data_IF_355155382645
#
_entry.id   IF_355155382645
#
_cell.length_a   1.000
_cell.length_b   1.000
_cell.length_c   1.000
_cell.angle_alpha   90.00
_cell.angle_beta   90.00
_cell.angle_gamma   90.00
#
_symmetry.space_group_name_H-M   'P 1'
#
loop_
_entity.id
_entity.type
_entity.pdbx_description
1 polymer ?
#
# COMPACT_ATOMS: atom_id res chain seq x y z
N UNK A 1 -9.18 8.26 14.52
CA UNK A 1 -9.53 9.60 14.32
C UNK A 1 -9.93 9.94 12.72
N UNK A 2 -10.86 9.77 11.97
CA UNK A 2 -10.74 9.86 10.76
C UNK A 2 -10.79 11.49 10.76
N UNK A 3 -9.88 11.94 10.05
CA UNK A 3 -10.03 13.65 9.57
C UNK A 3 -10.96 13.49 7.97
N UNK A 4 -11.85 13.59 8.21
CA UNK A 4 -12.89 14.13 6.72
C UNK A 4 -12.45 15.85 6.51
N UNK A 5 -11.29 15.64 5.74
CA UNK A 5 -10.89 17.15 5.29
C UNK A 5 -12.14 17.45 3.98
N UNK A 6 -13.02 18.39 4.62
CA UNK A 6 -13.92 19.03 3.86
C UNK A 6 -12.78 19.73 2.74
N UNK A 7 -13.41 19.03 1.14
CA UNK A 7 -12.76 20.41 -0.11
C UNK A 7 -13.60 20.98 -0.21
N UNK A 8 -13.21 22.39 0.34
CA UNK A 8 -13.55 23.72 -0.40
C UNK A 8 -13.64 23.40 -1.91
N UNK A 9 -14.63 23.97 -2.41
CA UNK A 9 -15.08 24.45 -4.37
C UNK A 9 -14.40 25.43 -4.55
N UNK A 10 -13.46 26.14 -4.00
CA UNK A 10 -12.26 27.23 -4.86
C UNK A 10 -11.05 26.19 -4.80
N UNK A 11 -10.89 25.28 -5.44
CA UNK A 11 -9.29 24.43 -5.38
C UNK A 11 -8.77 24.92 -6.85
N UNK A 12 -7.82 25.66 -7.28
CA UNK A 12 -7.12 26.22 -7.77
C UNK A 12 -6.75 25.19 -8.97
N UNK A 13 -6.95 25.62 -10.45
CA UNK A 13 -6.60 24.50 -11.27
C UNK A 13 -5.68 23.52 -11.41
N UNK A 14 -4.40 24.44 -10.24
CA UNK A 14 -3.19 23.63 -10.57
C UNK A 14 -3.41 21.87 -9.97
N UNK A 15 -4.17 21.87 -8.77
CA UNK A 15 -4.48 20.68 -8.15
C UNK A 15 -5.29 19.44 -9.10
N UNK A 16 -6.18 20.31 -10.05
CA UNK A 16 -6.81 19.12 -10.75
C UNK A 16 -5.70 18.49 -11.91
N UNK A 17 -4.31 19.70 -12.61
CA UNK A 17 -4.11 19.00 -13.44
C UNK A 17 -2.75 17.85 -13.04
N UNK A 18 -2.29 17.73 -11.33
CA UNK A 18 -1.71 16.84 -11.12
C UNK A 18 -2.08 15.40 -11.22
N UNK A 19 -3.41 15.22 -10.87
CA UNK A 19 -3.87 14.42 -10.76
C UNK A 19 -4.11 13.44 -11.56
N UNK A 20 -4.38 14.51 -13.01
CA UNK A 20 -4.36 13.90 -14.61
C UNK A 20 -3.07 13.14 -14.93
N UNK A 21 -1.71 13.89 -14.41
CA UNK A 21 -0.51 13.37 -14.83
C UNK A 21 -0.42 11.60 -13.61
N UNK A 22 -0.78 11.25 -12.69
CA UNK A 22 -0.95 10.13 -12.05
C UNK A 22 -1.53 9.14 -12.75
N UNK A 23 -2.81 9.83 -13.73
CA UNK A 23 -3.66 8.46 -14.14
C UNK A 23 -3.01 8.03 -15.23
N UNK A 24 -2.19 7.81 -15.77
CA UNK A 24 -1.46 7.01 -16.94
C UNK A 24 -1.37 5.80 -17.07
N UNK A 25 -2.04 4.94 -16.61
CA UNK A 25 -2.00 3.09 -17.46
C UNK A 25 -3.45 3.10 -16.89
N UNK A 26 -4.22 2.83 -18.00
CA UNK A 26 -5.57 2.27 -18.21
C UNK A 26 -6.71 3.44 -18.80
N UNK A 27 -7.34 2.73 -20.16
CA UNK A 27 -8.13 3.16 -20.55
C UNK A 27 -9.47 3.93 -19.65
N UNK A 28 -8.75 5.13 -19.41
CA UNK A 28 -9.97 5.85 -18.77
C UNK A 28 -11.31 6.12 -20.02
N UNK A 29 -12.37 5.63 -19.80
CA UNK A 29 -14.02 5.73 -20.25
C UNK A 29 -13.89 6.94 -19.45
N UNK A 30 -14.39 8.42 -20.25
CA UNK A 30 -14.50 9.51 -19.56
C UNK A 30 -15.89 9.21 -19.95
N UNK A 31 -16.77 8.87 -18.55
CA UNK A 31 -17.86 8.32 -18.16
C UNK A 31 -18.40 9.76 -17.23
N UNK A 32 -18.93 10.95 -18.56
CA UNK A 32 -19.51 11.83 -17.77
C UNK A 32 -20.62 11.57 -16.63
N UNK A 33 -20.58 11.74 -15.38
CA UNK A 33 -21.46 11.39 -14.80
C UNK A 33 -22.23 12.61 -14.83
N UNK A 34 -22.90 13.16 -15.41
CA UNK A 34 -24.60 13.96 -15.69
C UNK A 34 -25.48 13.93 -14.39
N UNK A 35 -25.51 15.36 -13.30
CA UNK A 35 -26.32 15.56 -12.97
C UNK A 35 -27.58 14.71 -11.99
N UNK A 36 -27.53 14.83 -10.60
CA UNK A 36 -28.70 15.28 -10.23
C UNK A 36 -30.12 14.51 -10.18
N UNK A 37 -30.03 13.93 -9.45
CA UNK A 37 -31.52 13.45 -8.62
C UNK A 37 -31.43 13.02 -7.84
N UNK A 38 -31.88 13.76 -6.95
CA UNK A 38 -32.34 14.14 -5.67
C UNK A 38 -32.96 12.80 -5.34
N UNK A 39 -32.48 12.44 -3.98
CA UNK A 39 -33.19 10.99 -3.20
C UNK A 39 -34.07 11.84 -2.25
N UNK A 40 -35.39 11.57 -2.01
CA UNK A 40 -35.61 12.21 -1.21
C UNK A 40 -35.47 11.61 0.71
N UNK A 41 -35.39 12.41 1.20
CA UNK A 41 -34.74 12.27 2.59
C UNK A 41 -35.74 11.23 3.36
N UNK A 42 -35.70 9.73 3.56
CA UNK A 42 -36.28 9.50 4.44
C UNK A 42 -36.35 9.89 5.94
N UNK A 43 -36.89 10.79 6.26
CA UNK A 43 -37.40 11.61 7.68
C UNK A 43 -38.27 11.20 8.15
N UNK A 44 -38.77 9.69 8.77
CA UNK A 44 -39.28 9.05 9.75
C UNK A 44 -38.97 8.37 10.48
N UNK A 45 -37.98 7.74 10.29
CA UNK A 45 -37.30 6.65 11.26
C UNK A 45 -36.07 7.43 12.34
N UNK A 46 -35.68 8.35 12.46
CA UNK A 46 -35.02 9.04 13.07
C UNK A 46 -35.76 10.05 14.21
N UNK A 47 -36.77 10.08 13.92
CA UNK A 47 -37.74 10.87 15.47
C UNK A 47 -38.01 9.70 16.32
N UNK A 48 -38.25 8.62 15.65
CA UNK A 48 -38.92 7.31 16.75
C UNK A 48 -37.16 7.06 17.61
N UNK A 49 -36.28 6.41 17.18
CA UNK A 49 -35.48 5.99 17.58
C UNK A 49 -34.66 7.76 19.09
N UNK A 50 -34.82 8.87 18.26
CA UNK A 50 -34.26 9.55 19.18
C UNK A 50 -35.50 10.01 20.60
N UNK A 51 -36.31 9.90 20.65
CA UNK A 51 -37.57 9.77 21.47
C UNK A 51 -37.50 8.45 22.48
N UNK A 52 -37.15 7.58 22.03
CA UNK A 52 -36.73 6.09 22.83
C UNK A 52 -35.41 5.90 23.76
N UNK A 53 -34.25 6.64 23.34
CA UNK A 53 -33.59 6.94 23.45
C UNK A 53 -32.98 7.89 24.20
N UNK A 54 -33.90 9.33 24.62
CA UNK A 54 -34.38 10.20 25.25
C UNK A 54 -34.95 9.59 26.48
N UNK A 55 -36.00 8.77 26.27
CA UNK A 55 -37.02 8.04 27.30
C UNK A 55 -36.19 7.17 28.30
N UNK A 56 -35.31 6.24 27.39
CA UNK A 56 -34.51 5.78 28.93
C UNK A 56 -33.27 6.24 29.10
N UNK A 57 -32.68 7.79 29.31
CA UNK A 57 -32.11 8.50 29.78
C UNK A 57 -32.53 9.03 30.88
N UNK A 58 -34.31 9.39 30.93
CA UNK A 58 -34.52 9.93 31.90
C UNK A 58 -34.88 8.45 32.91
N UNK A 59 -35.32 7.15 32.35
CA UNK A 59 -35.01 6.12 33.61
C UNK A 59 -33.72 5.84 34.12
N UNK A 60 -32.75 6.34 33.52
CA UNK A 60 -31.05 5.74 34.12
C UNK A 60 -30.79 6.66 35.08
N UNK A 61 -31.17 8.24 35.16
CA UNK A 61 -30.67 9.14 35.81
C UNK A 61 -31.90 8.97 37.47
N UNK A 62 -33.31 8.81 37.04
CA UNK A 62 -34.02 8.17 38.49
C UNK A 62 -33.38 7.13 39.68
N UNK A 63 -32.32 6.57 38.91
CA UNK A 63 -32.03 5.52 40.01
C UNK A 63 -30.50 6.24 40.53
N UNK A 64 -29.77 7.00 40.33
CA UNK A 64 -28.81 7.79 41.01
C UNK A 64 -28.45 7.92 42.69
N UNK A 65 -29.63 7.54 43.47
CA UNK A 65 -29.33 7.04 44.37
C UNK A 65 -29.13 5.47 45.22
N UNK A 66 -28.80 4.91 44.26
CA UNK A 66 -27.59 3.66 45.00
C UNK A 66 -26.25 3.89 44.49
N UNK A 67 -25.68 4.20 45.45
CA UNK A 67 -24.35 4.46 45.97
C UNK A 67 -23.27 3.42 45.32
N UNK A 68 -23.28 2.31 44.46
CA UNK A 68 -22.70 1.46 43.44
C UNK A 68 -22.54 2.31 42.40
N UNK A 69 -23.25 2.65 41.70
CA UNK A 69 -23.55 3.07 40.07
C UNK A 69 -22.75 3.99 39.76
N UNK A 70 -21.55 4.00 39.01
CA UNK A 70 -20.96 4.98 37.82
C UNK A 70 -21.71 5.44 37.10
N UNK A 71 -21.83 7.10 37.55
CA UNK A 71 -22.62 7.94 36.61
C UNK A 71 -21.64 8.18 35.31
N UNK A 72 -22.34 7.96 34.18
CA UNK A 72 -21.30 8.21 32.77
C UNK A 72 -21.78 9.49 31.90
N UNK A 73 -20.58 10.78 32.68
CA UNK A 73 -21.25 11.94 31.78
C UNK A 73 -20.61 11.95 30.42
N UNK A 74 -20.38 10.80 29.90
CA UNK A 74 -20.22 11.22 28.49
C UNK A 74 -21.26 11.45 27.43
N UNK A 75 -20.67 11.40 25.90
CA UNK A 75 -21.94 11.13 24.99
C UNK A 75 -22.20 9.99 24.97
N UNK A 76 -21.81 9.16 24.84
CA UNK A 76 -21.58 7.53 24.88
C UNK A 76 -22.66 6.89 26.30
N UNK A 77 -23.91 6.58 25.50
CA UNK A 77 -24.53 5.77 27.36
C UNK A 77 -24.29 4.43 27.28
N UNK A 78 -23.86 3.64 26.03
CA UNK A 78 -23.55 2.06 25.81
C UNK A 78 -22.12 2.01 26.09
N UNK A 79 -21.33 1.48 27.31
CA UNK A 79 -20.08 1.20 27.10
C UNK A 79 -19.71 0.05 25.66
N UNK A 80 -18.85 0.85 25.14
CA UNK A 80 -18.22 0.13 24.09
C UNK A 80 -17.02 -1.27 24.25
N UNK A 81 -17.41 -2.27 24.07
CA UNK A 81 -16.87 -3.32 24.48
C UNK A 81 -15.34 -3.18 24.53
N UNK A 82 -14.42 -3.25 25.37
CA UNK A 82 -12.80 -3.01 24.95
C UNK A 82 -12.67 -4.44 24.01
N UNK A 83 -12.12 -3.84 22.60
CA UNK A 83 -11.58 -4.71 21.87
C UNK A 83 -10.32 -5.47 22.22
N UNK A 84 -9.94 -6.72 21.75
CA UNK A 84 -8.96 -7.30 21.52
C UNK A 84 -7.82 -6.49 21.36
N UNK A 85 -6.79 -6.51 22.72
CA UNK A 85 -5.75 -5.37 22.10
C UNK A 85 -4.66 -6.30 21.58
N UNK A 86 -4.23 -7.44 21.97
CA UNK A 86 -3.53 -8.25 21.27
C UNK A 86 -3.62 -8.66 19.75
N UNK A 87 -4.80 -8.35 19.26
CA UNK A 87 -5.55 -8.90 17.83
C UNK A 87 -4.63 -8.40 16.96
N UNK A 88 -3.73 -7.00 17.12
CA UNK A 88 -2.72 -6.75 16.32
C UNK A 88 -1.42 -7.25 15.72
N UNK A 89 -1.14 -7.83 17.13
CA UNK A 89 -0.02 -8.98 16.92
C UNK A 89 -0.11 -10.44 16.85
N UNK A 90 -1.34 -11.20 17.52
CA UNK A 90 -1.78 -12.39 16.79
C UNK A 90 -2.30 -12.64 16.20
N UNK A 91 -3.27 -11.58 15.17
CA UNK A 91 -3.74 -12.04 14.24
C UNK A 91 -3.01 -11.70 12.76
N UNK A 92 -2.06 -11.18 13.23
CA UNK A 92 -0.60 -10.48 11.69
C UNK A 92 0.06 -11.60 11.72
N UNK A 93 0.08 -12.70 12.98
CA UNK A 93 1.46 -13.56 13.20
C UNK A 93 0.22 -15.11 12.61
N UNK A 94 -0.83 -15.23 13.17
CA UNK A 94 -1.47 -16.40 12.76
C UNK A 94 -1.86 -16.44 10.93
N UNK A 95 -2.02 -14.85 10.67
CA UNK A 95 -2.03 -15.06 9.38
C UNK A 95 -0.84 -15.41 8.31
N UNK A 96 0.38 -15.03 8.47
CA UNK A 96 2.00 -15.39 8.56
C UNK A 96 1.96 -16.79 8.05
N UNK A 97 1.67 -17.57 9.28
CA UNK A 97 1.71 -18.52 9.14
C UNK A 97 0.73 -20.04 9.27
N UNK A 98 -0.18 -18.97 8.70
CA UNK A 98 -1.68 -19.34 8.07
C UNK A 98 -2.11 -20.80 8.81
N UNK A 99 -1.70 -20.60 10.17
CA UNK A 99 -2.21 -21.47 11.66
C UNK A 99 -4.24 -21.51 11.37
N UNK A 100 -4.49 -22.69 12.25
CA UNK A 100 -6.07 -22.78 12.20
C UNK A 100 -7.08 -21.80 12.72
N UNK A 101 -6.17 -20.67 13.96
CA UNK A 101 -7.27 -19.50 14.08
C UNK A 101 -7.49 -18.35 12.43
N UNK A 102 -6.41 -18.47 11.74
CA UNK A 102 -6.37 -17.53 10.85
C UNK A 102 -7.75 -18.34 9.85
N UNK A 103 -7.56 -19.58 9.33
CA UNK A 103 -8.43 -20.16 8.45
C UNK A 103 -9.77 -20.12 8.73
N UNK A 104 -10.26 -20.15 10.32
CA UNK A 104 -11.40 -20.32 10.67
C UNK A 104 -11.89 -18.64 10.45
N UNK A 105 -11.54 -17.26 10.92
CA UNK A 105 -11.78 -16.70 10.36
C UNK A 105 -11.68 -15.90 8.37
N UNK A 106 -10.95 -16.97 7.57
CA UNK A 106 -11.38 -16.79 6.57
C UNK A 106 -12.41 -17.46 5.98
N UNK A 107 -12.88 -18.50 6.67
CA UNK A 107 -14.04 -19.30 6.38
C UNK A 107 -15.78 -18.57 6.96
N UNK A 108 -15.19 -17.69 8.02
CA UNK A 108 -16.20 -16.88 8.94
C UNK A 108 -16.84 -15.83 8.00
N UNK A 109 -15.30 -15.46 7.45
CA UNK A 109 -15.50 -14.05 6.18
C UNK A 109 -16.13 -14.55 4.98
N UNK A 110 -15.72 -15.64 4.59
CA UNK A 110 -16.51 -16.18 3.13
C UNK A 110 -17.99 -16.14 3.77
N UNK A 111 -18.41 -17.08 4.89
CA UNK A 111 -19.53 -17.20 4.97
C UNK A 111 -20.29 -15.77 5.67
N UNK A 112 -19.74 -14.67 5.53
CA UNK A 112 -20.35 -13.40 5.83
C UNK A 112 -20.33 -12.69 4.69
N UNK A 113 -20.03 -13.11 3.18
CA UNK A 113 -19.55 -12.76 1.83
C UNK A 113 -18.69 -11.48 1.82
N UNK A 114 -17.92 -10.91 3.09
CA UNK A 114 -16.94 -9.95 3.09
C UNK A 114 -15.41 -10.77 2.51
N UNK A 115 -14.60 -9.56 2.08
CA UNK A 115 -13.81 -9.80 1.65
C UNK A 115 -12.22 -8.86 2.93
N UNK A 116 -12.42 -9.41 3.81
CA UNK A 116 -11.60 -8.59 5.10
C UNK A 116 -10.75 -9.08 5.29
N UNK A 117 -10.52 -10.47 5.21
CA UNK A 117 -9.36 -11.30 5.27
C UNK A 117 -8.76 -12.08 4.18
N UNK A 118 -7.14 -11.93 4.25
CA UNK A 118 -6.72 -12.28 3.22
C UNK A 118 -6.60 -13.67 3.04
N UNK A 119 -6.70 -14.74 1.26
CA UNK A 119 -7.48 -16.09 1.91
C UNK A 119 -6.36 -16.97 1.82
N UNK A 120 -4.77 -16.08 1.41
CA UNK A 120 -3.51 -16.96 1.39
C UNK A 120 -2.84 -16.62 2.41
N UNK A 121 -1.68 -17.32 3.13
CA UNK A 121 -1.71 -16.94 4.18
C UNK A 121 0.10 -15.83 3.93
N UNK A 122 0.49 -15.57 4.78
CA UNK A 122 2.13 -14.76 4.25
C UNK A 122 2.90 -15.54 4.08
N UNK A 123 3.19 -16.78 4.61
CA UNK A 123 4.14 -17.47 4.04
C UNK A 123 3.75 -17.96 2.65
N UNK A 124 2.75 -18.41 2.00
CA UNK A 124 2.50 -19.15 0.85
C UNK A 124 2.97 -17.54 -0.12
N UNK A 125 2.02 -16.32 0.05
CA UNK A 125 2.70 -14.94 -0.56
C UNK A 125 3.96 -15.02 -0.91
N UNK A 126 4.98 -14.82 -0.03
CA UNK A 126 6.25 -14.57 -0.11
C UNK A 126 6.57 -16.13 -0.90
N UNK A 127 6.49 -17.16 -0.72
CA UNK A 127 6.88 -18.25 -1.31
C UNK A 127 6.61 -17.93 -2.82
N UNK A 128 5.14 -17.52 -3.00
CA UNK A 128 4.75 -17.83 -4.65
C UNK A 128 5.30 -16.01 -5.11
N UNK A 129 6.06 -15.12 -4.17
CA UNK A 129 6.06 -13.87 -4.92
C UNK A 129 8.07 -14.36 -5.28
N UNK A 130 8.48 -15.09 -4.72
CA UNK A 130 9.66 -15.72 -5.14
C UNK A 130 10.08 -16.54 -6.11
N UNK A 131 8.65 -17.14 -6.36
CA UNK A 131 8.02 -18.81 -7.43
C UNK A 131 7.87 -18.57 -8.25
N UNK A 132 8.58 -18.68 -9.60
CA UNK A 132 9.78 -19.32 -9.85
C UNK A 132 11.09 -18.98 -10.13
N UNK A 133 11.76 -19.78 -9.23
CA UNK A 133 13.32 -19.22 -9.29
C UNK A 133 14.10 -20.12 -10.87
N UNK A 134 14.17 -18.93 -11.80
CA UNK A 134 15.11 -19.34 -13.14
C UNK A 134 15.92 -19.14 -13.45
N UNK A 135 16.85 -19.87 -14.13
CA UNK A 135 18.29 -19.85 -14.79
C UNK A 135 18.13 -18.68 -15.77
N UNK A 136 19.14 -18.29 -15.97
CA UNK A 136 19.28 -17.36 -17.32
C UNK A 136 18.63 -17.44 -18.06
N UNK A 137 18.83 -18.94 -19.00
CA UNK A 137 18.65 -19.59 -19.97
C UNK A 137 17.10 -19.60 -19.88
N UNK A 138 16.29 -19.65 -18.69
CA UNK A 138 14.87 -19.70 -18.53
C UNK A 138 14.51 -21.59 -19.14
N UNK A 139 15.45 -22.47 -18.67
CA UNK A 139 15.59 -23.82 -18.88
C UNK A 139 15.29 -24.74 -17.48
N UNK A 140 15.22 -24.24 -16.44
CA UNK A 140 15.11 -24.68 -15.33
C UNK A 140 14.39 -23.35 -14.49
N UNK A 141 13.44 -24.28 -13.66
CA UNK A 141 12.76 -23.84 -12.49
C UNK A 141 12.81 -24.34 -11.51
N UNK A 142 12.69 -23.19 -9.97
CA UNK A 142 12.46 -24.21 -8.89
C UNK A 142 11.36 -23.53 -8.17
N UNK A 143 10.52 -24.00 -7.68
CA UNK A 143 9.03 -23.61 -7.27
C UNK A 143 8.84 -24.00 -5.99
N UNK A 144 8.39 -23.38 -4.54
CA UNK A 144 8.33 -23.43 -3.63
C UNK A 144 6.84 -23.16 -3.40
N UNK A 145 6.52 -24.62 -2.43
CA UNK A 145 5.21 -25.22 -2.39
C UNK A 145 4.57 -25.85 -0.75
N UNK A 146 3.84 -25.11 -0.30
CA UNK A 146 3.26 -25.86 1.06
C UNK A 146 3.83 -25.53 2.51
N UNK A 147 4.06 -24.72 2.66
CA UNK A 147 4.82 -24.10 3.92
C UNK A 147 4.21 -24.96 4.97
N UNK A 148 4.71 -26.02 5.84
CA UNK A 148 4.47 -26.75 7.25
C UNK A 148 5.58 -25.82 8.32
N UNK A 149 5.07 -26.22 9.62
CA UNK A 149 5.94 -26.26 11.18
C UNK A 149 5.75 -27.89 11.19
N UNK A 150 7.06 -28.42 11.62
CA UNK A 150 7.11 -29.05 12.58
C UNK A 150 7.13 -28.61 14.80
N UNK A 151 6.42 -29.60 15.46
CA UNK A 151 6.42 -29.43 16.79
C UNK A 151 7.79 -28.74 17.15
N UNK A 152 7.45 -27.81 18.33
CA UNK A 152 8.35 -26.82 18.46
C UNK A 152 9.25 -27.50 19.61
N UNK A 153 10.33 -28.28 19.94
CA UNK A 153 11.03 -29.02 20.14
C UNK A 153 11.02 -28.78 22.12
N UNK A 154 11.07 -27.77 22.42
CA UNK A 154 10.91 -27.23 23.81
C UNK A 154 9.92 -26.15 23.58
N UNK A 155 9.57 -26.67 25.20
CA UNK A 155 8.22 -25.85 25.70
C UNK A 155 8.52 -24.59 25.78
N UNK A 156 7.60 -23.04 26.11
CA UNK A 156 8.08 -21.39 26.40
C UNK A 156 8.72 -21.92 28.03
N UNK A 157 8.17 -22.71 28.74
CA UNK A 157 9.15 -22.72 29.51
C UNK A 157 10.48 -22.92 29.97
N UNK A 158 10.32 -24.00 29.18
CA UNK A 158 12.38 -24.38 29.12
C UNK A 158 13.16 -23.72 28.12
N UNK A 159 12.33 -22.59 27.48
CA UNK A 159 13.11 -21.50 26.62
C UNK A 159 13.12 -20.79 27.61
N UNK A 160 12.87 -20.38 28.58
CA UNK A 160 13.23 -19.24 29.63
C UNK A 160 14.10 -19.73 30.52
N UNK A 161 13.98 -20.76 30.81
CA UNK A 161 14.42 -21.68 32.04
C UNK A 161 16.39 -21.98 31.37
N UNK A 162 16.16 -22.31 30.14
CA UNK A 162 17.27 -22.58 29.16
C UNK A 162 18.53 -21.92 28.49
N UNK A 163 17.87 -20.69 28.30
CA UNK A 163 18.52 -19.84 26.97
C UNK A 163 18.30 -20.13 26.16
N UNK A 164 17.08 -21.11 25.66
CA UNK A 164 17.10 -20.99 24.15
C UNK A 164 15.86 -20.41 23.53
N UNK A 165 16.32 -20.27 22.12
CA UNK A 165 14.60 -19.47 21.65
C UNK A 165 13.50 -21.19 21.14
N UNK A 166 12.18 -19.74 21.14
CA UNK A 166 11.15 -21.05 20.97
C UNK A 166 10.87 -20.75 19.75
N UNK A 167 10.65 -21.72 19.08
CA UNK A 167 11.13 -22.13 17.24
C UNK A 167 10.46 -23.29 16.90
N UNK A 168 10.05 -23.41 16.03
CA UNK A 168 9.20 -24.78 15.33
C UNK A 168 10.30 -24.85 13.81
N UNK A 169 10.71 -25.60 12.95
CA UNK A 169 11.44 -25.97 12.36
C UNK A 169 10.26 -25.70 10.65
N UNK A 170 11.05 -24.82 10.14
CA UNK A 170 9.96 -24.82 8.69
C UNK A 170 10.13 -25.90 7.53
N UNK A 171 9.40 -26.32 7.48
CA UNK A 171 10.05 -27.13 5.72
C UNK A 171 9.12 -26.79 4.69
N UNK A 172 9.37 -26.72 3.64
CA UNK A 172 8.78 -26.67 2.17
C UNK A 172 8.66 -27.61 1.52
N UNK A 173 7.70 -27.65 0.70
CA UNK A 173 7.53 -28.48 -0.93
C UNK A 173 8.62 -27.79 -1.67
N UNK A 174 9.82 -28.04 -2.42
CA UNK A 174 10.33 -27.76 -3.40
C UNK A 174 10.10 -28.64 -4.19
N UNK A 175 9.89 -27.88 -6.20
CA UNK A 175 9.76 -28.46 -6.71
C UNK A 175 11.13 -28.09 -8.18
N UNK A 176 12.12 -28.76 -8.53
CA UNK A 176 12.93 -28.87 -9.11
C UNK A 176 12.22 -29.23 -10.71
N UNK A 177 11.84 -28.62 -11.79
CA UNK A 177 11.66 -28.49 -13.23
C UNK A 177 13.05 -27.92 -14.29
N UNK A 178 13.36 -29.56 -14.91
CA UNK A 178 14.15 -29.60 -16.05
C UNK A 178 13.34 -28.89 -17.42
N UNK A 179 13.41 -27.77 -18.15
CA UNK A 179 12.86 -28.30 -19.37
C UNK A 179 12.99 -28.50 -20.54
N UNK A 180 14.71 -28.80 -20.83
CA UNK A 180 15.89 -29.41 -21.45
C UNK A 180 15.25 -31.19 -21.34
N UNK A 181 15.39 -31.74 -20.10
CA UNK A 181 14.76 -32.81 -20.11
C UNK A 181 13.29 -33.75 -19.64
N UNK A 182 12.73 -32.18 -19.05
CA UNK A 182 11.55 -32.86 -18.76
C UNK A 182 10.87 -33.50 -17.72
N UNK A 183 12.33 -33.58 -16.91
CA UNK A 183 12.45 -34.50 -15.70
C UNK A 183 11.75 -32.93 -14.66
N UNK A 184 11.06 -34.15 -13.72
CA UNK A 184 10.58 -33.02 -12.61
C UNK A 184 10.83 -33.64 -11.16
N UNK A 185 11.11 -33.25 -10.38
CA UNK A 185 12.11 -33.61 -9.06
C UNK A 185 10.95 -33.02 -7.67
N UNK A 186 10.33 -33.43 -7.01
CA UNK A 186 9.71 -32.81 -5.69
C UNK A 186 10.28 -33.55 -4.70
N UNK A 187 10.97 -32.82 -3.43
CA UNK A 187 11.20 -32.64 -2.19
C UNK A 187 10.92 -31.85 -1.32
N UNK A 188 11.06 -32.02 -0.36
CA UNK A 188 10.52 -31.68 1.33
C UNK A 188 11.69 -31.11 1.64
N UNK A 189 12.25 -29.56 2.01
CA UNK A 189 13.36 -29.12 1.96
C UNK A 189 13.24 -28.56 3.58
N UNK A 190 14.12 -28.69 4.40
CA UNK A 190 14.16 -28.00 5.79
C UNK A 190 14.65 -26.18 5.67
N UNK A 191 14.32 -25.28 6.11
CA UNK A 191 14.26 -24.26 5.33
C UNK A 191 15.26 -23.42 6.71
N UNK A 192 14.85 -23.86 7.83
CA UNK A 192 15.44 -23.25 9.56
C UNK A 192 14.34 -23.55 10.24
N UNK A 193 14.93 -23.30 11.38
CA UNK A 193 14.06 -23.04 12.46
C UNK A 193 13.48 -21.62 12.74
N UNK A 194 12.20 -21.29 12.44
CA UNK A 194 11.53 -20.45 12.83
C UNK A 194 10.56 -19.91 13.66
N UNK A 195 10.78 -18.88 14.58
CA UNK A 195 10.17 -18.51 15.59
C UNK A 195 9.15 -18.07 15.51
N UNK A 196 8.46 -19.00 17.14
CA UNK A 196 7.24 -18.79 17.37
C UNK A 196 6.67 -17.48 18.36
N UNK A 197 5.12 -17.50 17.86
CA UNK A 197 4.70 -16.61 18.86
C UNK A 197 3.97 -17.08 20.03
N UNK A 198 4.40 -16.67 21.31
CA UNK A 198 3.61 -17.58 22.47
C UNK A 198 2.28 -16.89 22.46
N UNK A 199 1.33 -17.26 22.98
CA UNK A 199 -0.19 -16.84 23.35
C UNK A 199 -1.03 -15.75 23.72
N UNK A 200 0.71 -15.08 24.62
CA UNK A 200 0.70 -13.89 24.77
C UNK A 200 1.09 -12.71 23.95
N UNK A 201 1.10 -12.96 22.58
CA UNK A 201 1.90 -11.97 21.71
C UNK A 201 3.34 -11.90 21.62
N UNK A 202 4.03 -12.74 22.80
CA UNK A 202 5.55 -12.13 22.73
C UNK A 202 6.10 -13.67 21.94
N UNK A 203 7.76 -13.26 21.77
CA UNK A 203 8.57 -14.13 21.02
C UNK A 203 9.87 -14.40 22.42
N UNK A 204 10.22 -15.59 22.53
CA UNK A 204 11.22 -16.02 23.17
C UNK A 204 12.65 -16.21 22.53
N UNK A 205 13.60 -15.67 22.63
CA UNK A 205 14.75 -15.48 22.09
C UNK A 205 15.61 -15.28 23.00
N UNK A 206 16.69 -16.46 23.29
CA UNK A 206 18.07 -16.74 23.87
C UNK A 206 17.47 -16.35 25.52
N UNK A 207 15.75 -16.69 25.75
CA UNK A 207 15.43 -17.27 27.02
C UNK A 207 14.71 -15.86 27.09
N UNK A 208 15.22 -14.70 26.59
CA UNK A 208 14.18 -13.27 26.85
C UNK A 208 12.87 -12.61 26.12
N UNK A 209 12.43 -12.90 26.62
CA UNK A 209 10.46 -12.50 26.28
C UNK A 209 10.61 -11.04 25.48
N UNK A 210 10.51 -11.01 24.19
CA UNK A 210 10.47 -10.06 23.53
C UNK A 210 9.17 -9.68 22.53
N UNK A 211 8.63 -8.55 22.19
CA UNK A 211 7.60 -8.24 21.28
C UNK A 211 7.76 -7.40 20.41
N UNK A 212 7.44 -7.48 18.84
CA UNK A 212 7.23 -6.81 17.90
C UNK A 212 6.56 -5.44 18.47
N UNK A 213 7.39 -4.75 17.91
CA UNK A 213 6.57 -2.87 18.08
C UNK A 213 5.75 -2.64 16.99
N UNK A 214 4.95 -2.57 17.01
CA UNK A 214 4.09 -2.37 15.70
C UNK A 214 4.34 -0.76 15.01
N UNK A 215 5.01 -0.76 13.95
CA UNK A 215 5.44 0.50 13.08
C UNK A 215 4.23 1.28 12.17
N UNK A 216 3.88 2.52 12.60
CA UNK A 216 3.18 3.24 12.01
C UNK A 216 3.93 3.88 10.06
N UNK A 217 3.41 3.08 9.51
CA UNK A 217 4.02 3.99 8.03
C UNK A 217 3.01 4.97 7.40
N UNK A 218 3.54 5.56 6.65
CA UNK A 218 2.63 6.37 5.33
C UNK A 218 2.29 5.65 4.59
N UNK A 219 0.88 5.85 4.82
CA UNK A 219 -0.37 4.52 3.53
C UNK A 219 0.28 4.92 2.03
N UNK A 220 0.57 4.12 1.39
CA UNK A 220 0.27 4.18 0.07
C UNK A 220 -0.30 5.12 -0.79
N UNK A 221 -0.40 5.89 -1.59
CA UNK A 221 -0.98 6.53 -2.46
C UNK A 221 0.00 7.88 -3.08
N UNK A 222 -1.41 8.59 -3.52
CA UNK A 222 -0.89 10.09 -3.58
C UNK A 222 -1.23 10.93 -2.50
N UNK A 223 -0.23 12.05 -2.67
CA UNK A 223 -0.05 13.07 -1.33
C UNK A 223 0.26 14.48 -2.08
N UNK A 224 -0.62 15.43 -1.80
CA UNK A 224 -0.61 16.70 -2.58
C UNK A 224 0.19 17.57 -1.24
N UNK A 225 1.11 18.30 -1.58
CA UNK A 225 1.58 19.45 -0.64
C UNK A 225 1.56 20.79 -1.51
N UNK A 226 1.04 21.75 -0.66
CA UNK A 226 0.87 23.08 -0.79
C UNK A 226 2.20 23.86 0.03
N UNK A 227 3.05 24.24 -0.53
CA UNK A 227 4.18 25.40 0.33
C UNK A 227 4.48 26.64 -0.16
N UNK A 228 4.78 27.76 0.52
CA UNK A 228 4.89 28.72 0.33
C UNK A 228 6.77 29.54 0.21
N UNK A 229 7.07 29.70 -1.27
CA UNK A 229 8.38 30.46 -1.29
C UNK A 229 8.58 31.32 -0.23
N UNK A 230 9.66 30.68 0.66
CA UNK A 230 10.16 32.31 1.55
C UNK A 230 10.62 33.70 0.83
N UNK A 231 11.36 33.59 -0.71
CA UNK A 231 11.73 34.64 -1.06
C UNK A 231 11.05 35.20 -1.78
N UNK A 232 9.52 34.57 -2.90
CA UNK A 232 9.14 35.60 -3.94
C UNK A 232 7.52 35.40 -3.10
N UNK A 233 6.72 34.69 -2.27
CA UNK A 233 5.62 34.82 -1.66
C UNK A 233 5.07 33.64 -2.16
N UNK A 234 5.54 33.53 -3.52
CA UNK A 234 4.79 32.31 -4.42
C UNK A 234 4.46 31.17 -3.79
N UNK A 235 3.01 30.62 -4.22
CA UNK A 235 2.85 28.97 -3.55
C UNK A 235 3.06 28.57 -4.56
N UNK A 236 4.10 27.14 -3.94
CA UNK A 236 4.47 26.29 -4.86
C UNK A 236 3.29 24.80 -4.65
N UNK A 237 3.16 23.97 -5.58
CA UNK A 237 2.42 22.83 -5.50
C UNK A 237 3.54 21.49 -5.89
N UNK A 238 2.90 20.87 -4.89
CA UNK A 238 3.81 19.23 -5.44
C UNK A 238 2.71 18.12 -4.78
N UNK A 239 3.10 17.02 -5.90
CA UNK A 239 2.04 16.04 -5.36
C UNK A 239 3.12 14.87 -5.51
N UNK A 240 3.06 13.98 -4.43
CA UNK A 240 4.04 12.58 -4.08
C UNK A 240 2.83 11.68 -4.49
N UNK A 241 3.90 10.88 -5.69
CA UNK A 241 3.14 8.83 -5.23
C UNK A 241 4.11 8.25 -4.30
N UNK A 242 3.50 7.68 -3.37
CA UNK A 242 4.59 6.85 -2.36
C UNK A 242 3.76 5.20 -2.59
N UNK A 243 4.59 4.42 -3.27
CA UNK A 243 4.31 3.27 -3.12
C UNK A 243 4.56 2.35 -2.00
N UNK A 244 3.95 1.51 -1.82
CA UNK A 244 4.19 0.01 -0.82
C UNK A 244 5.36 -0.21 -1.08
N UNK A 245 5.82 -0.92 -2.12
CA UNK A 245 7.29 -1.01 -2.32
C UNK A 245 8.11 0.03 -3.81
N UNK A 246 9.09 0.13 -3.38
CA UNK A 246 9.27 0.44 -5.02
C UNK A 246 9.80 2.12 -4.98
N UNK A 247 9.99 2.90 -5.94
CA UNK A 247 10.32 4.03 -6.31
C UNK A 247 9.41 5.26 -6.10
N UNK A 248 9.99 6.61 -4.97
CA UNK A 248 8.83 7.27 -5.37
C UNK A 248 8.87 8.27 -6.65
N UNK A 249 7.78 9.09 -6.22
CA UNK A 249 7.57 9.48 -8.07
C UNK A 249 7.07 11.15 -7.28
N UNK A 250 7.85 11.96 -7.73
CA UNK A 250 7.73 13.19 -6.33
C UNK A 250 7.31 14.29 -7.81
N UNK A 251 6.26 15.08 -8.16
CA UNK A 251 6.09 16.05 -8.90
C UNK A 251 6.03 17.45 -8.05
N UNK A 252 6.65 18.63 -8.70
CA UNK A 252 6.63 19.61 -8.22
C UNK A 252 6.35 20.89 -9.34
N UNK A 253 5.77 21.44 -8.73
CA UNK A 253 5.62 23.35 -9.51
C UNK A 253 6.20 24.16 -9.24
N UNK A 254 7.78 24.67 -9.81
CA UNK A 254 8.58 25.41 -9.31
C UNK A 254 8.35 26.74 -9.40
N UNK A 255 8.88 28.22 -8.56
CA UNK A 255 8.64 29.43 -8.86
C UNK A 255 8.11 29.96 -10.39
N UNK A 256 8.80 29.34 -11.18
CA UNK A 256 9.06 29.87 -12.58
C UNK A 256 7.85 29.40 -13.18
N UNK A 257 7.00 28.05 -12.84
CA UNK A 257 5.77 27.92 -13.31
C UNK A 257 6.38 26.36 -13.97
N UNK A 258 7.45 25.73 -13.76
CA UNK A 258 7.79 24.46 -14.46
C UNK A 258 7.56 24.04 -13.78
N UNK A 259 6.86 23.13 -14.43
CA UNK A 259 6.56 21.59 -13.96
C UNK A 259 7.54 20.51 -14.16
N UNK A 260 8.31 20.04 -12.85
CA UNK A 260 8.93 18.81 -12.86
C UNK A 260 8.66 17.49 -12.09
N UNK A 261 9.41 16.46 -12.17
CA UNK A 261 9.57 15.31 -11.98
C UNK A 261 10.82 15.22 -10.91
N UNK A 262 10.65 14.42 -10.06
CA UNK A 262 11.84 13.66 -9.59
C UNK A 262 11.57 12.13 -9.38
N UNK A 263 12.37 11.31 -9.72
CA UNK A 263 12.49 10.13 -9.58
C UNK A 263 13.15 9.16 -8.59
N UNK A 264 12.90 8.92 -7.46
CA UNK A 264 13.29 8.57 -6.23
C UNK A 264 14.23 9.03 -6.17
N UNK A 265 13.64 10.09 -5.26
CA UNK A 265 14.47 11.33 -4.97
C UNK A 265 16.07 12.11 -5.39
N UNK A 266 15.88 11.65 -6.55
CA UNK A 266 17.05 12.36 -7.65
C UNK A 266 16.80 13.70 -8.02
N UNK A 267 17.52 13.96 -9.21
CA UNK A 267 17.78 15.27 -9.57
C UNK A 267 16.33 15.71 -9.93
N UNK A 268 15.41 16.66 -10.09
CA UNK A 268 14.68 17.06 -10.62
C UNK A 268 14.62 17.37 -12.48
N UNK A 269 13.75 17.19 -12.92
CA UNK A 269 14.03 17.01 -14.49
C UNK A 269 13.04 17.42 -14.72
N UNK A 270 12.61 17.51 -16.32
CA UNK A 270 11.20 18.10 -16.65
C UNK A 270 10.35 16.88 -17.37
N UNK A 271 8.75 17.03 -16.49
CA UNK A 271 7.68 15.66 -16.30
C UNK A 271 7.32 16.31 -17.93
N UNK A 272 7.80 16.77 -18.76
CA UNK A 272 7.46 16.49 -20.01
C UNK A 272 8.39 15.69 -20.75
N UNK A 273 9.95 15.74 -20.57
CA UNK A 273 10.70 14.65 -20.85
C UNK A 273 10.41 13.23 -20.35
N UNK A 274 9.89 13.32 -19.25
CA UNK A 274 9.66 11.99 -18.38
C UNK A 274 7.97 11.40 -19.39
N UNK A 275 7.24 12.22 -19.10
CA UNK A 275 5.84 11.59 -19.98
C UNK A 275 6.50 10.86 -21.53
N UNK A 276 7.14 11.90 -22.33
CA UNK A 276 7.86 10.92 -23.38
C UNK A 276 8.70 9.75 -22.91
N UNK A 277 9.36 9.55 -22.44
CA UNK A 277 10.02 8.30 -22.12
C UNK A 277 9.38 7.02 -21.65
N UNK A 278 8.35 7.73 -20.51
CA UNK A 278 7.39 6.51 -20.64
C UNK A 278 6.52 6.11 -22.00
N UNK A 279 6.76 6.93 -22.91
CA UNK A 279 6.06 6.05 -24.51
C UNK A 279 5.51 7.34 -24.68
N UNK A 280 4.49 8.50 -24.13
CA UNK A 280 3.87 9.62 -24.64
C UNK A 280 4.22 10.44 -25.76
N UNK A 281 3.79 10.25 -27.05
CA UNK A 281 4.28 11.61 -27.98
C UNK A 281 3.28 12.94 -27.44
N UNK A 282 4.45 13.95 -28.24
CA UNK A 282 4.39 15.79 -27.72
C UNK A 282 2.57 15.86 -28.25
N UNK A 283 2.04 15.00 -29.34
CA UNK A 283 0.62 15.32 -29.63
C UNK A 283 -0.28 15.14 -28.23
N UNK A 284 -0.44 13.66 -28.15
CA UNK A 284 -1.02 13.14 -26.82
C UNK A 284 -0.67 13.46 -25.70
N UNK A 285 0.37 14.57 -25.29
CA UNK A 285 0.61 14.94 -24.23
C UNK A 285 -0.01 16.72 -24.59
N UNK A 286 -0.38 16.70 -25.51
CA UNK A 286 -1.26 18.05 -26.02
C UNK A 286 -2.65 17.68 -25.83
N UNK A 287 -3.17 17.15 -26.21
CA UNK A 287 -4.40 16.39 -25.85
C UNK A 287 -4.89 16.21 -24.64
N UNK A 288 -4.23 15.27 -23.65
CA UNK A 288 -4.10 14.62 -22.94
C UNK A 288 -4.24 15.94 -21.69
N UNK A 289 -3.52 16.94 -22.26
CA UNK A 289 -3.47 18.21 -21.20
C UNK A 289 -4.49 19.48 -21.55
N UNK A 290 -5.20 19.39 -22.71
CA UNK A 290 -6.18 20.87 -23.41
C UNK A 290 -6.35 21.23 -22.58
N UNK A 291 -6.32 22.49 -22.29
CA UNK A 291 -6.51 23.60 -21.88
C UNK A 291 -5.75 23.61 -19.85
N UNK A 292 -5.00 23.16 -20.50
CA UNK A 292 -3.79 23.34 -19.48
C UNK A 292 -2.63 24.35 -19.42
N UNK A 293 -2.46 25.79 -19.92
CA UNK A 293 -1.27 26.08 -20.11
C UNK A 293 0.27 26.15 -20.03
N UNK A 294 0.36 25.21 -18.27
CA UNK A 294 1.62 25.36 -17.33
C UNK A 294 1.89 24.27 -17.82
N UNK A 295 1.18 23.08 -18.50
CA UNK A 295 1.83 22.08 -19.19
C UNK A 295 2.21 22.50 -20.53
N UNK A 296 1.09 22.89 -21.61
CA UNK A 296 1.17 23.15 -22.52
C UNK A 296 2.53 24.42 -23.32
N UNK A 297 3.15 25.40 -22.04
CA UNK A 297 3.87 26.48 -22.01
C UNK A 297 5.71 25.21 -21.94
N UNK A 298 5.53 24.02 -21.56
CA UNK A 298 6.41 23.40 -21.28
C UNK A 298 7.13 22.95 -22.23
N UNK A 299 5.92 22.16 -22.76
CA UNK A 299 5.85 21.30 -23.76
C UNK A 299 6.52 22.38 -25.01
N UNK A 300 6.15 23.05 -25.50
CA UNK A 300 6.41 24.18 -26.62
C UNK A 300 7.74 24.52 -26.13
N UNK A 301 8.66 24.50 -24.92
CA UNK A 301 9.81 24.92 -24.30
C UNK A 301 10.96 24.05 -24.23
N UNK A 302 9.86 22.30 -24.76
CA UNK A 302 11.02 21.29 -24.52
C UNK A 302 11.68 20.86 -26.00
N UNK A 303 12.66 20.84 -26.00
CA UNK A 303 13.83 20.58 -27.54
C UNK A 303 14.08 19.19 -27.89
N UNK A 304 13.44 17.88 -26.37
CA UNK A 304 13.70 16.77 -27.33
C UNK A 304 12.30 16.12 -27.84
N UNK A 305 12.50 15.27 -28.86
CA UNK A 305 11.50 15.20 -30.14
C UNK A 305 11.29 13.55 -29.95
N UNK A 306 12.14 12.82 -29.99
CA UNK A 306 12.21 11.40 -29.67
C UNK A 306 11.97 10.90 -28.21
N UNK A 307 11.21 9.76 -28.07
CA UNK A 307 11.46 8.62 -26.83
C UNK A 307 12.85 8.21 -26.58
N UNK A 308 13.56 7.89 -27.58
CA UNK A 308 15.09 7.56 -26.84
C UNK A 308 15.86 8.54 -27.03
N UNK A 309 15.78 9.76 -27.09
CA UNK A 309 16.45 10.98 -26.64
C UNK A 309 16.06 11.20 -24.89
N UNK A 310 14.57 11.28 -25.22
CA UNK A 310 14.25 11.52 -23.05
C UNK A 310 14.47 10.45 -22.79
N UNK A 311 14.27 8.93 -23.08
CA UNK A 311 14.94 7.72 -22.19
C UNK A 311 16.52 7.57 -21.75
N UNK A 312 17.58 8.90 -22.67
CA UNK A 312 19.01 8.98 -22.33
C UNK A 312 18.70 10.15 -21.66
N UNK A 313 18.31 11.41 -21.89
CA UNK A 313 18.63 12.44 -21.07
C UNK A 313 17.65 12.33 -19.38
N UNK A 314 16.97 11.55 -19.12
CA UNK A 314 15.95 10.68 -18.01
C UNK A 314 17.52 9.87 -17.38
N UNK A 315 18.12 8.65 -18.22
CA UNK A 315 18.98 7.91 -17.83
C UNK A 315 20.49 8.69 -16.80
N UNK A 316 20.56 9.44 -17.90
CA UNK A 316 22.19 10.67 -17.60
C UNK A 316 21.55 11.36 -15.89
N UNK A 317 20.51 11.78 -16.25
CA UNK A 317 20.09 12.40 -14.66
C UNK A 317 19.65 11.60 -13.76
N UNK A 318 19.84 10.17 -13.72
CA UNK A 318 19.42 9.54 -13.19
C UNK A 318 21.05 8.85 -12.25
N UNK A 319 21.89 8.63 -13.24
CA UNK A 319 22.76 7.90 -13.34
C UNK A 319 24.00 8.20 -14.06
N UNK A 320 24.27 9.62 -13.22
CA UNK A 320 25.59 10.23 -14.51
C UNK A 320 26.86 9.77 -14.81
N UNK A 321 27.29 8.59 -14.08
CA UNK A 321 28.48 7.94 -13.79
C UNK A 321 28.31 6.92 -15.50
N UNK A 322 27.03 6.79 -15.65
CA UNK A 322 26.90 5.34 -16.54
C UNK A 322 26.97 5.73 -18.00
N UNK A 323 27.31 4.46 -18.74
CA UNK A 323 26.92 5.52 -20.21
C UNK A 323 25.53 5.44 -20.53
N UNK A 324 25.00 6.50 -20.68
CA UNK A 324 23.82 6.84 -21.16
C UNK A 324 22.90 5.66 -22.64
N UNK A 325 22.63 5.07 -22.57
CA UNK A 325 21.82 4.51 -23.86
C UNK A 325 20.45 4.51 -23.88
N UNK A 326 19.67 4.22 -24.86
CA UNK A 326 17.95 4.32 -25.17
C UNK A 326 17.34 3.08 -24.10
N UNK A 327 18.91 1.99 -24.32
CA UNK A 327 17.71 0.74 -23.82
C UNK A 327 18.24 0.46 -22.59
N UNK A 328 19.44 1.23 -21.81
CA UNK A 328 19.47 1.17 -20.32
C UNK A 328 18.30 2.34 -20.12
N UNK A 329 18.13 3.55 -20.31
CA UNK A 329 16.82 3.72 -20.21
C UNK A 329 15.23 3.16 -19.61
N UNK A 330 15.11 2.83 -20.82
CA UNK A 330 13.95 1.71 -20.50
C UNK A 330 13.89 0.95 -19.97
N UNK A 331 15.16 -0.30 -19.51
CA UNK A 331 15.09 -1.24 -18.56
C UNK A 331 15.49 -0.69 -17.28
N UNK A 332 15.82 0.83 -16.88
CA UNK A 332 15.77 1.40 -16.04
C UNK A 332 14.14 2.10 -15.16
N UNK A 333 13.93 2.70 -16.12
CA UNK A 333 12.20 2.87 -15.62
C UNK A 333 11.08 1.51 -15.66
N UNK A 334 11.33 0.40 -16.58
CA UNK A 334 10.67 -0.89 -16.33
C UNK A 334 11.09 -1.59 -15.10
N UNK A 335 12.45 -1.56 -14.66
CA UNK A 335 12.72 -1.69 -13.38
C UNK A 335 11.87 -0.89 -12.13
N UNK A 336 12.15 0.30 -11.82
CA UNK A 336 11.73 0.89 -11.15
C UNK A 336 10.09 1.32 -10.85
N UNK A 337 9.15 1.21 -12.39
CA UNK A 337 7.70 1.13 -12.21
C UNK A 337 6.91 0.42 -12.63
N UNK A 338 7.47 -0.71 -13.69
CA UNK A 338 6.81 -1.61 -14.55
C UNK A 338 7.11 -3.00 -13.84
N UNK A 339 7.95 -3.34 -13.46
CA UNK A 339 8.20 -4.73 -12.45
C UNK A 339 7.47 -4.91 -11.37
N UNK A 340 6.46 -5.68 -11.19
CA UNK A 340 5.81 -5.92 -10.42
C UNK A 340 6.40 -7.02 -8.84
N UNK A 341 8.07 -7.20 -9.21
CA UNK A 341 8.41 -7.88 -8.36
C UNK A 341 9.33 -6.24 -7.22
N UNK A 342 9.32 -5.39 -8.29
CA UNK A 342 9.83 -4.13 -7.51
C UNK A 342 9.16 -3.15 -6.93
N UNK A 343 8.11 -2.75 -7.49
CA UNK A 343 7.30 -1.84 -7.95
C UNK A 343 5.47 -2.31 -7.42
N UNK A 344 5.46 -1.74 -6.29
CA UNK A 344 4.07 -2.20 -5.76
C UNK A 344 3.57 -0.99 -5.36
N UNK A 345 2.02 -0.90 -5.29
CA UNK A 345 1.03 0.60 -5.08
C UNK A 345 0.33 -0.16 -4.00
N UNK A 346 -0.37 -1.47 -3.73
CA UNK A 346 -1.15 -2.25 -3.07
C UNK A 346 -2.38 -1.75 -3.51
N UNK A 347 -3.55 -2.21 -2.76
CA UNK A 347 -4.88 -2.34 -3.09
C UNK A 347 -5.50 -1.10 -2.53
N UNK A 348 -4.94 -0.61 -1.08
CA UNK A 348 -4.78 0.63 -1.02
C UNK A 348 -3.97 1.53 -1.66
N UNK A 349 -3.13 1.86 -2.33
CA UNK A 349 -2.80 2.71 -3.03
C UNK A 349 -2.81 3.13 -4.17
N UNK A 350 -3.90 1.82 -4.70
CA UNK A 350 -4.49 1.95 -6.11
C UNK A 350 -5.72 2.73 -5.60
N UNK A 351 -6.33 2.05 -4.26
CA UNK A 351 -7.47 2.72 -4.38
C UNK A 351 -7.52 4.53 -4.76
N UNK A 352 -6.26 5.20 -3.83
CA UNK A 352 -6.58 6.02 -3.55
C UNK A 352 -5.77 7.08 -5.11
N UNK A 353 -5.42 6.66 -5.80
CA UNK A 353 -4.30 7.47 -7.14
C UNK A 353 -5.82 7.05 -7.45
N UNK A 354 -7.19 6.15 -8.49
CA UNK A 354 -8.21 6.36 -9.08
C UNK A 354 -9.50 6.98 -8.12
#
# INVERSE_FOLDING_TARGET
MSYSGHVDKDETPAIRHMVAICGVSGNISITTLASDKERPLADTQATTNTTTIIARADQHDIDLHKASDRVNFGSIREPIPVPYLLGVQTDSFDWLIGNERWKKRVEEDEANGTDTVPHMSGLDEVFNEISPIENFAQTMSLTFSEPYFEEPRHTVQECKEKDYTYSAPLYVNAEFENGDTGEIKSQTVFMGDFPLQTPHGTFIIGGTERVIVSQLVRSPGVYFDRSRDRATGKEIFGAKIIPSRGAWLEFEIDKRDVLGVRVDRKRKQSAIVFLMAIGMTKPEIRDAFEGYSLVLDALEKETIETQDEALTDLYRKIRPSDTATPEAGRNLLDSFYFNTKRYDLARVGRYKID
#
